data_IF_189872960815
#
_entry.id   IF_189872960815
#
_cell.length_a   1.000
_cell.length_b   1.000
_cell.length_c   1.000
_cell.angle_alpha   90.00
_cell.angle_beta   90.00
_cell.angle_gamma   90.00
#
_symmetry.space_group_name_H-M   'P 1'
#
loop_
_entity.id
_entity.type
_entity.pdbx_description
1 polymer ?
#
# COMPACT_ATOMS: atom_id res chain seq x y z
N UNK A 1 12.81 -6.96 22.20
CA UNK A 1 12.39 -5.49 21.98
C UNK A 1 11.92 -4.81 23.02
N UNK A 2 12.34 -3.65 23.76
CA UNK A 2 11.98 -2.91 24.74
C UNK A 2 10.99 -2.30 24.58
N UNK A 3 9.79 -2.20 23.10
CA UNK A 3 8.66 -1.33 23.23
C UNK A 3 8.65 0.11 23.24
N UNK A 4 9.86 1.08 23.65
CA UNK A 4 9.92 2.30 23.90
C UNK A 4 9.62 3.60 22.36
N UNK A 5 9.24 4.58 23.38
CA UNK A 5 9.08 5.27 21.67
C UNK A 5 10.49 5.96 21.14
N UNK A 6 10.07 6.34 20.35
CA UNK A 6 11.30 6.51 19.39
C UNK A 6 11.78 7.95 19.22
N UNK A 7 11.23 8.45 20.26
CA UNK A 7 10.93 10.10 20.66
C UNK A 7 10.09 10.04 21.70
N UNK A 8 11.08 10.68 22.62
CA UNK A 8 9.95 11.22 23.91
C UNK A 8 10.28 12.55 23.84
N UNK A 9 8.84 12.97 24.76
CA UNK A 9 8.92 14.80 25.15
C UNK A 9 9.93 14.79 26.43
N UNK A 10 11.23 15.49 25.84
CA UNK A 10 11.96 16.07 26.65
C UNK A 10 13.06 14.80 26.32
N UNK A 11 13.34 14.58 25.34
CA UNK A 11 14.51 13.41 24.56
C UNK A 11 15.56 14.67 24.05
N UNK A 12 16.69 14.64 24.03
CA UNK A 12 17.84 15.94 23.36
C UNK A 12 17.62 15.26 22.10
N UNK A 13 17.69 16.84 21.58
CA UNK A 13 17.73 16.74 19.78
C UNK A 13 19.43 16.65 20.11
N UNK A 14 19.71 16.61 18.45
CA UNK A 14 21.17 16.68 18.28
C UNK A 14 21.74 18.40 18.36
N UNK A 15 20.67 19.46 18.16
CA UNK A 15 21.16 20.36 18.36
C UNK A 15 20.51 21.33 19.61
N UNK A 16 20.59 20.81 20.67
CA UNK A 16 20.44 21.11 22.12
C UNK A 16 18.87 21.69 22.52
N UNK A 17 17.97 21.15 22.11
CA UNK A 17 16.80 21.22 22.59
C UNK A 17 15.64 20.38 23.07
N UNK A 18 14.84 19.97 23.57
CA UNK A 18 14.20 18.87 24.05
C UNK A 18 13.10 18.64 23.12
N UNK A 19 12.61 17.58 23.05
CA UNK A 19 11.30 17.48 21.88
C UNK A 19 9.97 17.77 22.83
N UNK A 20 9.31 18.78 22.49
CA UNK A 20 7.98 18.97 22.88
C UNK A 20 6.86 18.45 23.03
N UNK A 21 6.76 17.87 21.83
CA UNK A 21 5.52 16.99 20.92
C UNK A 21 5.91 16.03 20.42
N UNK A 22 5.36 14.94 20.17
CA UNK A 22 6.12 13.68 19.51
C UNK A 22 4.67 12.93 19.56
N UNK A 23 4.93 11.91 18.19
CA UNK A 23 3.49 10.75 18.38
C UNK A 23 3.96 9.11 19.36
N UNK A 24 3.24 9.45 19.95
CA UNK A 24 3.26 8.45 21.42
C UNK A 24 2.93 6.78 20.83
N UNK A 25 2.97 6.77 19.12
CA UNK A 25 2.53 5.71 18.73
C UNK A 25 4.26 5.05 17.74
N UNK A 26 4.89 5.90 17.36
CA UNK A 26 6.28 5.87 16.85
C UNK A 26 7.12 5.18 17.53
N UNK A 27 7.47 4.00 17.39
CA UNK A 27 8.42 3.29 18.45
C UNK A 27 9.78 2.77 17.97
N UNK A 28 10.64 2.74 18.34
CA UNK A 28 11.82 2.09 17.74
C UNK A 28 12.25 0.52 17.76
N UNK A 29 12.35 0.00 16.29
CA UNK A 29 12.46 -1.21 16.30
C UNK A 29 10.76 -1.80 16.23
N UNK A 30 9.97 -1.30 16.18
CA UNK A 30 8.32 -1.47 16.29
C UNK A 30 8.27 -2.35 15.07
N UNK A 31 7.74 -3.68 14.77
CA UNK A 31 7.31 -4.17 13.55
C UNK A 31 5.83 -3.61 12.92
N UNK A 32 5.38 -2.91 13.13
CA UNK A 32 4.02 -2.26 13.19
C UNK A 32 4.02 -0.49 13.06
N UNK A 33 5.15 -0.16 12.87
CA UNK A 33 5.11 1.71 13.01
C UNK A 33 4.19 2.24 12.48
N UNK A 34 3.47 2.76 13.65
CA UNK A 34 1.84 3.52 13.70
C UNK A 34 2.06 4.85 13.57
N UNK A 35 1.43 5.67 12.97
CA UNK A 35 1.49 6.81 13.31
C UNK A 35 0.00 7.39 12.69
N UNK A 36 -0.58 7.94 13.47
CA UNK A 36 -1.72 8.61 14.24
C UNK A 36 -2.64 8.79 14.82
N UNK A 37 -3.02 9.18 16.00
CA UNK A 37 -3.27 8.51 17.49
C UNK A 37 -4.54 9.17 17.36
N UNK A 38 -5.54 10.03 16.97
CA UNK A 38 -6.72 10.86 17.35
C UNK A 38 -7.92 10.43 16.33
N UNK A 39 -7.65 10.05 14.68
CA UNK A 39 -8.71 9.48 14.17
C UNK A 39 -9.72 8.57 14.78
N UNK A 40 -11.86 8.72 14.62
CA UNK A 40 -12.06 7.24 14.98
C UNK A 40 -12.13 6.71 13.10
N UNK A 41 -11.94 5.37 13.65
CA UNK A 41 -11.68 4.27 12.65
C UNK A 41 -10.16 3.89 12.40
N UNK A 42 -9.14 4.68 13.34
CA UNK A 42 -7.55 4.14 13.24
C UNK A 42 -7.06 4.13 11.94
N UNK A 43 -7.25 4.90 11.08
CA UNK A 43 -6.37 5.08 9.93
C UNK A 43 -4.71 4.97 9.94
N UNK A 44 -4.28 3.96 9.82
CA UNK A 44 -3.05 3.70 9.84
C UNK A 44 -1.84 4.10 8.57
N UNK A 45 -2.79 4.98 7.62
CA UNK A 45 -2.12 5.95 6.63
C UNK A 45 -2.81 6.71 5.80
N UNK A 46 -1.77 7.63 5.54
CA UNK A 46 -2.34 8.73 4.59
C UNK A 46 -2.42 8.50 3.09
N UNK A 47 -3.66 8.39 2.84
CA UNK A 47 -3.71 8.33 1.42
C UNK A 47 -2.69 8.72 0.45
N UNK A 48 -2.20 8.75 -0.78
CA UNK A 48 -1.93 7.71 -1.42
C UNK A 48 -0.99 6.93 -0.40
N UNK A 49 -0.05 6.73 0.68
CA UNK A 49 1.08 6.33 0.85
C UNK A 49 0.79 4.72 2.10
N UNK A 50 0.83 3.95 1.64
CA UNK A 50 0.95 2.35 2.76
C UNK A 50 1.91 2.56 3.83
N UNK A 51 1.75 2.61 4.92
CA UNK A 51 3.28 3.08 5.62
C UNK A 51 3.81 1.64 6.37
N UNK A 52 2.97 1.04 6.18
CA UNK A 52 3.63 -0.64 6.62
C UNK A 52 5.06 -0.90 5.47
N UNK A 53 4.37 -0.80 4.07
CA UNK A 53 5.86 -1.31 2.74
C UNK A 53 6.22 0.07 1.97
N UNK A 54 5.83 0.91 2.61
CA UNK A 54 6.66 2.63 2.60
C UNK A 54 5.44 3.08 0.83
N UNK A 55 4.97 2.02 0.36
CA UNK A 55 4.67 2.02 -1.06
C UNK A 55 3.33 3.03 -1.38
N UNK A 56 3.45 3.58 -2.25
CA UNK A 56 2.20 4.40 -2.87
C UNK A 56 1.08 3.28 -3.36
N UNK A 57 0.08 3.27 -3.03
CA UNK A 57 -1.34 2.65 -2.98
C UNK A 57 -2.48 3.97 -3.55
N UNK A 58 -2.75 3.74 -4.62
CA UNK A 58 -4.12 3.99 -5.15
C UNK A 58 -5.10 2.93 -5.07
N UNK A 59 -6.10 2.92 -4.22
CA UNK A 59 -7.29 1.91 -4.57
C UNK A 59 -7.59 2.06 -5.73
N UNK A 60 -8.21 1.09 -6.26
CA UNK A 60 -9.37 0.82 -7.35
C UNK A 60 -10.43 2.25 -7.75
N UNK A 61 -10.18 3.08 -8.13
CA UNK A 61 -10.82 4.46 -8.23
C UNK A 61 -11.35 4.62 -10.12
N UNK A 62 -12.80 4.30 -10.76
CA UNK A 62 -13.91 4.34 -11.66
C UNK A 62 -13.26 5.52 -12.22
N UNK A 63 -12.29 5.58 -13.42
CA UNK A 63 -12.09 6.38 -14.38
C UNK A 63 -13.09 6.93 -15.50
N UNK A 64 -14.15 5.56 -15.83
CA UNK A 64 -14.51 6.03 -17.10
C UNK A 64 -16.11 5.08 -16.79
N UNK A 65 -17.05 5.25 -16.57
CA UNK A 65 -17.98 5.06 -16.46
C UNK A 65 -19.11 5.44 -17.90
N UNK A 66 -19.65 4.79 -18.43
CA UNK A 66 -20.51 4.94 -19.46
C UNK A 66 -21.53 3.90 -19.12
N UNK A 67 -22.97 5.12 -19.59
CA UNK A 67 -24.17 4.37 -19.12
C UNK A 67 -24.86 3.49 -20.36
N UNK A 68 -25.62 2.68 -20.07
CA UNK A 68 -26.06 1.35 -20.91
C UNK A 68 -26.56 0.32 -20.67
N UNK A 69 -27.61 -0.30 -21.23
CA UNK A 69 -28.58 -1.01 -20.94
C UNK A 69 -27.03 -2.51 -20.55
N UNK A 70 -25.61 -2.06 -21.08
CA UNK A 70 -24.96 -2.82 -21.05
C UNK A 70 -23.81 -1.86 -20.72
N UNK A 71 -23.37 -1.21 -19.41
CA UNK A 71 -22.72 -0.52 -18.54
C UNK A 71 -20.92 -0.81 -18.89
N UNK A 72 -20.66 0.10 -19.49
CA UNK A 72 -18.84 -0.18 -19.51
C UNK A 72 -18.25 0.95 -18.15
N UNK A 73 -17.40 0.31 -17.81
CA UNK A 73 -16.57 0.84 -16.41
C UNK A 73 -15.31 0.52 -16.34
N UNK A 74 -14.84 1.40 -16.96
CA UNK A 74 -12.74 1.30 -16.24
C UNK A 74 -12.23 1.89 -15.05
N UNK A 75 -11.87 0.54 -14.30
CA UNK A 75 -11.63 0.98 -12.86
C UNK A 75 -9.55 0.57 -13.21
N UNK A 76 -8.84 1.19 -12.57
CA UNK A 76 -7.49 1.23 -12.40
C UNK A 76 -7.34 0.96 -11.13
N UNK A 77 -6.14 0.60 -10.18
CA UNK A 77 -5.83 0.56 -9.23
C UNK A 77 -4.29 0.62 -9.81
N UNK A 78 -3.60 1.56 -8.08
CA UNK A 78 -1.83 1.82 -8.83
C UNK A 78 -1.32 1.45 -7.64
N UNK A 79 -0.20 0.59 -7.40
CA UNK A 79 0.29 0.04 -6.58
C UNK A 79 2.32 -0.13 -6.90
N UNK A 80 3.20 1.37 -6.23
CA UNK A 80 4.15 1.09 -6.15
C UNK A 80 5.36 -0.42 -5.99
N UNK A 81 4.36 -0.99 -4.98
CA UNK A 81 4.77 -2.46 -4.50
C UNK A 81 5.21 -3.09 -5.24
N UNK A 82 6.31 -3.89 -5.30
CA UNK A 82 6.62 -5.01 -6.09
C UNK A 82 6.42 -6.24 -5.25
N UNK A 83 6.00 -7.43 -5.41
CA UNK A 83 5.48 -8.28 -4.76
C UNK A 83 6.80 -9.65 -5.32
N UNK A 84 6.98 -10.22 -4.41
CA UNK A 84 8.20 -11.68 -4.88
C UNK A 84 7.83 -12.08 -6.15
N UNK A 85 6.60 -12.14 -5.98
CA UNK A 85 6.70 -12.83 -7.49
C UNK A 85 5.78 -11.81 -8.50
N UNK A 86 5.69 -10.60 -9.50
CA UNK A 86 5.10 -9.69 -9.92
C UNK A 86 4.67 -10.39 -11.26
N UNK A 87 3.56 -10.03 -10.96
CA UNK A 87 2.50 -10.25 -12.34
C UNK A 87 2.93 -9.26 -13.34
N UNK A 88 2.91 -9.67 -14.60
CA UNK A 88 3.59 -8.93 -15.95
C UNK A 88 2.64 -8.59 -16.13
N UNK A 89 3.59 -6.65 -16.12
CA UNK A 89 2.32 -5.39 -16.99
C UNK A 89 1.27 -5.64 -17.12
N UNK A 90 0.42 -4.56 -17.28
CA UNK A 90 -0.92 -4.69 -18.13
C UNK A 90 -0.95 -3.57 -18.81
N UNK A 91 -1.76 -3.52 -19.77
CA UNK A 91 -1.57 -2.60 -20.98
C UNK A 91 -1.49 -0.81 -20.22
N UNK A 92 -1.60 -0.41 -19.24
CA UNK A 92 -1.65 0.76 -18.37
C UNK A 92 0.04 1.05 -17.51
N UNK A 93 0.59 -0.23 -17.88
CA UNK A 93 2.14 0.09 -17.10
C UNK A 93 2.48 -0.73 -16.05
N UNK A 94 3.86 -0.48 -15.46
CA UNK A 94 4.33 -0.80 -14.10
C UNK A 94 3.47 -0.47 -12.85
N UNK A 95 3.19 -1.28 -12.12
CA UNK A 95 2.22 -0.80 -11.17
C UNK A 95 0.29 -0.85 -11.17
N UNK A 96 -0.05 -0.35 -12.51
CA UNK A 96 -1.45 -0.24 -12.79
C UNK A 96 -1.75 -1.38 -12.61
N UNK A 97 -2.80 -1.76 -12.59
CA UNK A 97 -3.78 -2.77 -12.64
C UNK A 97 -5.59 -2.50 -12.98
N UNK A 98 -6.15 -3.11 -13.58
CA UNK A 98 -7.31 -3.09 -13.97
C UNK A 98 -8.00 -4.47 -13.61
N UNK A 99 -9.12 -4.20 -13.27
CA UNK A 99 -10.11 -5.87 -13.07
C UNK A 99 -10.05 -6.88 -14.33
N UNK A 100 -9.58 -6.34 -15.61
CA UNK A 100 -10.00 -7.24 -16.72
C UNK A 100 -7.80 -7.98 -16.53
N UNK A 101 -7.40 -7.11 -15.97
CA UNK A 101 -5.94 -8.27 -15.96
C UNK A 101 -5.55 -9.26 -15.24
N UNK A 102 -6.55 -9.44 -14.37
CA UNK A 102 -6.82 -10.93 -13.42
C UNK A 102 -6.67 -12.06 -15.13
N UNK A 103 -5.33 -12.21 -14.95
CA UNK A 103 -5.54 -13.86 -15.95
C UNK A 103 -4.95 -15.07 -15.66
N UNK A 104 -5.32 -16.50 -16.04
CA UNK A 104 -4.66 -17.38 -16.14
C UNK A 104 -3.42 -17.65 -17.26
N UNK A 105 -2.27 -18.13 -16.66
CA UNK A 105 -1.06 -18.22 -17.72
C UNK A 105 -0.94 -19.85 -17.43
N UNK A 106 -0.65 -20.75 -18.45
CA UNK A 106 -0.81 -22.26 -18.99
C UNK A 106 0.80 -21.94 -19.14
N UNK A 107 1.59 -23.19 -18.33
CA UNK A 107 2.81 -23.30 -18.85
C UNK A 107 3.12 -24.73 -19.07
N UNK A 108 4.32 -25.59 -19.58
CA UNK A 108 4.46 -27.29 -19.39
C UNK A 108 3.85 -27.89 -17.86
N UNK A 109 4.31 -27.17 -17.04
CA UNK A 109 4.76 -28.27 -15.38
C UNK A 109 3.55 -26.72 -14.76
N UNK A 110 3.20 -25.96 -15.30
CA UNK A 110 2.43 -24.77 -13.91
C UNK A 110 1.75 -24.10 -14.48
N UNK A 111 0.79 -23.97 -13.60
CA UNK A 111 -0.42 -22.66 -13.91
C UNK A 111 -0.44 -21.92 -12.70
N UNK A 112 -0.06 -20.52 -13.03
CA UNK A 112 -0.04 -19.42 -13.06
C UNK A 112 -1.49 -18.50 -13.16
N UNK A 113 -1.96 -17.77 -11.79
CA UNK A 113 -2.78 -16.82 -11.61
C UNK A 113 -2.28 -15.95 -11.38
N UNK A 114 -2.54 -14.95 -12.10
CA UNK A 114 -2.07 -13.21 -12.39
C UNK A 114 -3.32 -12.91 -11.67
N UNK A 115 -3.07 -12.34 -10.47
CA UNK A 115 -4.70 -11.78 -9.45
C UNK A 115 -4.27 -9.92 -9.51
N UNK A 116 -5.09 -9.60 -9.06
CA UNK A 116 -5.78 -7.61 -9.33
C UNK A 116 -4.45 -7.37 -8.09
N UNK A 117 -3.90 -8.32 -7.22
CA UNK A 117 -3.20 -7.43 -6.00
C UNK A 117 -2.16 -7.14 -7.33
N UNK A 118 -1.11 -8.10 -8.63
CA UNK A 118 -0.03 -7.75 -9.33
C UNK A 118 0.52 -8.85 -8.69
N UNK A 119 0.42 -9.83 -8.20
CA UNK A 119 0.91 -11.34 -7.84
C UNK A 119 0.91 -12.25 -8.97
N UNK A 120 1.60 -13.45 -8.99
CA UNK A 120 2.03 -14.52 -9.93
C UNK A 120 1.76 -15.70 -8.73
N UNK A 121 0.60 -16.08 -8.85
CA UNK A 121 0.32 -17.35 -8.01
C UNK A 121 0.77 -19.00 -8.82
N UNK A 122 1.57 -19.76 -8.31
CA UNK A 122 1.81 -20.51 -8.96
C UNK A 122 1.27 -21.82 -8.41
#
# INVERSE_FOLDING_TARGET
MSGKPAARMGDMTQFGGPIVQGSAGVFIGAPTGIACSVCPGGRTSGSPVNPLLGAKVLPGETDIALPGPLPFMLTRAYNSYRTKTPAPSGIFGPGWKAPFDIRLQLRDEELILNDNGGRSIH
#
